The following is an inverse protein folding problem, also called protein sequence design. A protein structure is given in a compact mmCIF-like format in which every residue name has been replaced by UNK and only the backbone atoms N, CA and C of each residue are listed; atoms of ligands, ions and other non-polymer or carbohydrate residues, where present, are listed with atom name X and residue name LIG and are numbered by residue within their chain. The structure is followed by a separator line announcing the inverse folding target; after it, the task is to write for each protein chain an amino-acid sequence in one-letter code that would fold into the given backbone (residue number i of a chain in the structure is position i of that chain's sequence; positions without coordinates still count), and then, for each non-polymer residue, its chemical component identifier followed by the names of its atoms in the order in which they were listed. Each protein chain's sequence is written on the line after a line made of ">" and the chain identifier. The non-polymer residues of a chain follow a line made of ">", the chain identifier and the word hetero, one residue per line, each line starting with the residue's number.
data_IF_173694053490
#
_entry.id   IF_173694053490
#
_cell.length_a   1.000
_cell.length_b   1.000
_cell.length_c   1.000
_cell.angle_alpha   90.00
_cell.angle_beta   90.00
_cell.angle_gamma   90.00
#
_symmetry.space_group_name_H-M   'P 1'
#
loop_
_entity.id
_entity.type
_entity.pdbx_description
1 polymer ?
#
# COMPACT_ATOMS: atom_id res chain seq x y z
N UNK A 1 -13.78 0.55 -10.16
CA UNK A 1 -13.54 -0.13 -9.26
C UNK A 1 -13.90 -1.75 -10.10
N UNK A 2 -15.27 -1.90 -10.28
CA UNK A 2 -15.35 -3.23 -10.51
C UNK A 2 -14.52 -4.02 -11.67
N UNK A 3 -14.11 -3.00 -13.07
CA UNK A 3 -13.21 -3.16 -13.82
C UNK A 3 -11.92 -3.73 -13.39
N UNK A 4 -11.36 -3.47 -12.76
CA UNK A 4 -9.86 -3.81 -12.18
C UNK A 4 -9.91 -5.04 -11.17
N UNK A 5 -10.72 -5.53 -10.80
CA UNK A 5 -10.73 -6.95 -10.11
C UNK A 5 -10.09 -8.15 -11.29
N UNK A 6 -9.73 -7.73 -12.50
CA UNK A 6 -9.16 -8.77 -13.21
C UNK A 6 -7.95 -8.41 -13.85
N UNK A 7 -6.75 -7.95 -12.99
CA UNK A 7 -5.47 -8.07 -13.62
C UNK A 7 -4.81 -9.02 -13.67
N UNK A 8 -4.33 -9.16 -14.82
CA UNK A 8 -3.24 -10.57 -14.67
C UNK A 8 -3.53 -11.59 -15.37
N UNK A 9 -4.45 -11.73 -16.53
CA UNK A 9 -4.03 -13.00 -17.55
C UNK A 9 -2.06 -12.49 -17.99
N UNK A 10 -1.57 -13.83 -17.84
CA UNK A 10 -0.28 -13.38 -18.19
C UNK A 10 0.17 -14.60 -18.24
N UNK A 11 0.79 -15.09 -19.64
CA UNK A 11 0.91 -16.22 -20.37
C UNK A 11 2.51 -16.35 -19.34
N UNK A 12 3.21 -18.18 -18.76
CA UNK A 12 3.96 -18.32 -18.42
C UNK A 12 4.68 -19.77 -19.08
N UNK A 13 5.66 -19.34 -19.91
CA UNK A 13 6.35 -20.51 -20.32
C UNK A 13 6.75 -21.12 -19.57
N UNK A 14 6.96 -22.50 -18.76
CA UNK A 14 7.16 -23.41 -18.42
C UNK A 14 7.67 -25.00 -19.17
N UNK A 15 8.96 -25.22 -19.21
CA UNK A 15 8.98 -26.17 -20.15
C UNK A 15 8.71 -26.87 -21.76
N UNK A 16 9.16 -25.20 -22.35
CA UNK A 16 8.26 -24.89 -23.17
C UNK A 16 6.56 -25.03 -23.88
N UNK A 17 6.16 -25.13 -22.91
CA UNK A 17 4.47 -24.67 -22.64
C UNK A 17 4.02 -23.49 -22.35
N UNK A 18 3.07 -22.73 -23.07
CA UNK A 18 2.75 -21.70 -22.44
C UNK A 18 1.31 -22.00 -21.63
N UNK A 19 1.54 -21.60 -20.38
CA UNK A 19 0.30 -21.40 -19.19
C UNK A 19 -0.51 -19.94 -19.04
N UNK A 20 -1.59 -19.91 -19.46
CA UNK A 20 -2.71 -18.56 -18.74
C UNK A 20 -2.27 -18.70 -17.18
N UNK A 21 -2.12 -17.60 -16.85
CA UNK A 21 -2.19 -17.16 -15.56
C UNK A 21 -3.05 -16.34 -14.99
N UNK A 22 -4.22 -16.51 -14.45
CA UNK A 22 -5.25 -15.45 -13.75
C UNK A 22 -4.85 -15.11 -12.05
N UNK A 23 -4.70 -13.97 -11.75
CA UNK A 23 -5.18 -13.63 -10.34
C UNK A 23 -5.57 -12.41 -10.61
N UNK A 24 -6.39 -12.70 -9.00
CA UNK A 24 -6.75 -11.37 -8.18
C UNK A 24 -6.61 -10.40 -7.31
N UNK A 25 -4.98 -10.37 -7.49
CA UNK A 25 -4.34 -9.25 -6.97
C UNK A 25 -3.75 -8.54 -8.03
N UNK A 26 -3.85 -7.26 -7.40
CA UNK A 26 -3.11 -6.15 -8.58
C UNK A 26 -1.43 -5.78 -7.75
N UNK A 27 -1.26 -5.37 -9.35
CA UNK A 27 0.52 -4.83 -9.05
C UNK A 27 1.26 -5.47 -9.02
N UNK A 28 2.48 -5.01 -9.77
CA UNK A 28 3.39 -5.31 -11.15
C UNK A 28 3.94 -6.55 -9.72
N UNK A 29 4.57 -6.29 -8.58
CA UNK A 29 5.49 -6.91 -7.49
C UNK A 29 4.54 -7.90 -6.63
N UNK A 30 2.90 -7.68 -7.20
CA UNK A 30 1.91 -9.42 -6.47
C UNK A 30 2.46 -10.35 -8.14
N UNK A 31 2.77 -9.64 -9.12
CA UNK A 31 3.08 -10.91 -10.40
C UNK A 31 4.20 -11.37 -10.07
N UNK A 32 5.33 -10.74 -9.54
CA UNK A 32 6.78 -12.00 -9.28
C UNK A 32 6.44 -12.34 -8.09
N UNK A 33 5.78 -11.92 -6.82
CA UNK A 33 5.71 -12.66 -5.76
C UNK A 33 4.68 -14.23 -6.49
N UNK A 34 3.92 -13.91 -6.98
CA UNK A 34 3.20 -14.89 -7.57
C UNK A 34 4.12 -16.17 -8.61
N UNK A 35 4.96 -15.39 -9.28
CA UNK A 35 5.99 -16.35 -10.65
C UNK A 35 7.24 -16.59 -8.83
N UNK A 36 7.16 -16.15 -8.05
CA UNK A 36 8.03 -17.24 -6.76
C UNK A 36 7.30 -18.52 -6.40
N UNK A 37 6.35 -18.04 -5.68
CA UNK A 37 5.42 -18.88 -5.32
C UNK A 37 5.20 -20.23 -6.21
N UNK A 38 4.75 -19.96 -7.92
CA UNK A 38 4.53 -21.02 -8.51
C UNK A 38 5.78 -21.93 -8.61
N UNK A 39 7.18 -21.13 -9.34
CA UNK A 39 8.44 -21.70 -9.01
C UNK A 39 8.68 -22.35 -7.79
N UNK A 40 8.39 -22.13 -6.61
CA UNK A 40 8.38 -22.90 -5.45
C UNK A 40 7.54 -24.59 -5.64
N UNK A 41 6.51 -24.35 -5.80
CA UNK A 41 4.98 -25.16 -5.76
C UNK A 41 5.38 -26.15 -7.17
N UNK A 42 6.10 -25.68 -8.23
CA UNK A 42 6.64 -26.63 -9.04
C UNK A 42 7.79 -27.72 -8.64
N UNK A 43 8.69 -26.92 -8.12
CA UNK A 43 9.45 -27.74 -7.30
C UNK A 43 9.24 -28.84 -6.09
N UNK A 44 8.12 -28.20 -5.63
CA UNK A 44 7.73 -29.40 -4.80
C UNK A 44 6.92 -30.98 -5.74
N UNK A 45 6.57 -30.52 -6.86
CA UNK A 45 5.86 -31.28 -7.41
C UNK A 45 4.55 -31.30 -7.81
N UNK A 46 3.86 -30.04 -7.49
CA UNK A 46 2.51 -29.63 -7.50
C UNK A 46 2.60 -29.44 -9.08
N UNK A 47 1.29 -29.58 -9.81
CA UNK A 47 0.61 -29.47 -11.26
C UNK A 47 0.25 -28.30 -11.24
N UNK A 48 0.62 -27.17 -12.62
CA UNK A 48 0.38 -26.01 -12.88
C UNK A 48 -1.34 -26.08 -12.78
N UNK A 49 -2.25 -27.43 -13.39
CA UNK A 49 -3.32 -27.05 -12.81
C UNK A 49 -4.14 -27.05 -11.50
N UNK A 50 -3.04 -27.52 -10.25
CA UNK A 50 -3.77 -27.29 -9.32
C UNK A 50 -2.94 -25.72 -9.12
N UNK A 51 -2.10 -25.46 -9.33
CA UNK A 51 -1.27 -24.01 -8.75
C UNK A 51 -2.37 -22.78 -9.41
N UNK A 52 -3.23 -22.48 -11.01
CA UNK A 52 -4.19 -22.28 -11.82
C UNK A 52 -5.26 -22.35 -10.79
N UNK A 53 -5.67 -23.58 -10.03
CA UNK A 53 -6.49 -23.36 -9.40
C UNK A 53 -7.35 -22.74 -7.91
N UNK A 54 -5.65 -22.69 -7.45
CA UNK A 54 -5.44 -22.00 -5.83
C UNK A 54 -5.50 -20.74 -6.51
N UNK A 55 -4.72 -19.93 -7.36
CA UNK A 55 -4.46 -18.83 -7.60
C UNK A 55 -5.93 -17.82 -7.96
N UNK A 56 -7.28 -19.00 -8.63
CA UNK A 56 -8.29 -18.35 -8.60
C UNK A 56 -8.83 -18.31 -7.76
N UNK A 57 -8.86 -18.75 -6.62
CA UNK A 57 -9.45 -18.69 -5.03
C UNK A 57 -8.60 -17.92 -4.93
N UNK A 58 -7.67 -17.67 -4.50
CA UNK A 58 -6.62 -16.58 -3.97
C UNK A 58 -6.84 -14.92 -4.16
N UNK A 59 -7.50 -14.12 -2.93
CA UNK A 59 -7.78 -13.01 -2.83
C UNK A 59 -6.60 -12.04 -2.60
N UNK A 60 -6.27 -12.34 -1.60
CA UNK A 60 -5.10 -11.15 -1.06
C UNK A 60 -4.31 -11.73 -0.39
N UNK A 61 -3.29 -11.17 0.30
CA UNK A 61 -2.55 -11.71 1.61
C UNK A 61 -3.07 -10.42 2.38
N UNK A 62 -3.51 -10.13 3.80
CA UNK A 62 -3.73 -9.37 4.62
C UNK A 62 -2.46 -8.23 4.81
N UNK A 63 -3.39 -6.94 4.77
CA UNK A 63 -2.25 -5.95 4.35
C UNK A 63 -0.99 -6.12 4.02
N UNK A 64 -1.17 -6.64 2.34
CA UNK A 64 -0.69 -6.54 0.91
C UNK A 64 -1.18 -5.83 -0.03
N UNK A 65 -1.34 -4.30 -0.34
CA UNK A 65 -2.07 -3.86 -1.06
C UNK A 65 -4.10 -4.37 -1.00
N UNK A 66 -4.30 -4.55 0.39
CA UNK A 66 -5.08 -5.73 0.11
C UNK A 66 -6.35 -4.40 0.20
N UNK A 67 -7.58 -4.53 -1.08
CA UNK A 67 -8.84 -3.69 -1.08
C UNK A 67 -9.84 -4.09 0.21
N UNK A 68 -10.41 -3.19 0.64
CA UNK A 68 -11.28 -2.81 1.89
C UNK A 68 -12.57 -2.58 1.02
N UNK A 69 -13.81 -3.53 0.84
CA UNK A 69 -14.73 -3.41 0.17
C UNK A 69 -16.16 -3.34 1.14
N UNK A 70 -16.36 -2.08 1.63
CA UNK A 70 -17.39 -1.63 2.40
C UNK A 70 -18.46 -1.06 1.79
N UNK A 71 -18.77 -1.52 0.19
CA UNK A 71 -20.17 -0.86 -0.44
C UNK A 71 -18.96 0.84 -1.08
N UNK A 72 -18.47 1.53 -0.56
CA UNK A 72 -18.05 2.78 -1.02
C UNK A 72 -17.94 3.27 -2.17
N UNK A 73 -17.57 4.14 -2.62
CA UNK A 73 -17.83 4.41 -4.13
C UNK A 73 -16.27 5.34 -4.66
N UNK A 74 -15.05 4.77 -3.67
CA UNK A 74 -14.02 5.12 -3.75
C UNK A 74 -13.26 3.58 -3.43
N UNK A 75 -11.95 3.51 -3.99
CA UNK A 75 -10.89 2.69 -3.46
C UNK A 75 -10.40 2.53 -2.07
N UNK A 76 -9.83 1.98 -1.45
CA UNK A 76 -9.61 1.50 -0.08
C UNK A 76 -8.47 0.98 0.05
N UNK A 77 -7.17 1.26 0.20
CA UNK A 77 -6.20 -0.05 -0.11
C UNK A 77 -5.56 -0.01 1.50
N UNK A 78 -4.58 -0.80 2.39
CA UNK A 78 -3.91 -1.31 3.32
C UNK A 78 -3.01 -2.16 2.91
N UNK A 79 -1.44 -1.39 3.30
CA UNK A 79 -0.93 -2.00 2.64
C UNK A 79 0.09 -1.65 3.91
N UNK A 80 1.36 -3.00 4.28
CA UNK A 80 2.66 -2.69 5.24
C UNK A 80 3.77 -1.91 4.80
N UNK A 81 3.79 -1.28 3.63
CA UNK A 81 5.10 -0.48 3.02
C UNK A 81 5.30 0.75 4.38
N UNK A 82 6.06 0.64 4.76
CA UNK A 82 7.10 1.17 6.00
C UNK A 82 8.36 1.43 5.57
N UNK A 83 8.45 1.61 4.38
CA UNK A 83 10.12 1.81 3.76
C UNK A 83 10.12 2.99 2.81
N UNK A 84 10.92 3.55 2.54
CA UNK A 84 11.28 4.38 1.00
C UNK A 84 10.23 3.93 -0.10
N UNK A 85 11.06 2.47 -0.62
CA UNK A 85 11.08 1.79 -1.73
C UNK A 85 9.48 0.59 -1.59
N UNK A 86 8.97 0.86 -0.76
CA UNK A 86 7.84 0.14 -0.27
C UNK A 86 6.74 1.30 -0.52
N UNK A 87 6.53 2.50 -0.20
CA UNK A 87 5.82 3.24 -0.54
C UNK A 87 5.91 3.58 -1.53
N UNK A 88 6.79 3.93 -2.38
CA UNK A 88 6.93 4.45 -3.91
C UNK A 88 6.02 3.41 -4.95
N UNK A 89 6.55 2.23 -4.16
CA UNK A 89 6.07 1.10 -5.13
C UNK A 89 4.47 0.93 -4.93
N UNK A 90 3.93 0.96 -3.97
CA UNK A 90 2.39 0.77 -3.60
C UNK A 90 2.02 2.05 -4.41
N UNK A 91 2.41 3.31 -3.99
CA UNK A 91 2.16 4.39 -4.51
C UNK A 91 2.00 4.52 -6.02
N UNK A 92 2.98 3.96 -6.83
CA UNK A 92 3.03 4.25 -8.28
C UNK A 92 2.12 2.73 -8.93
N UNK A 93 1.79 1.73 -8.34
CA UNK A 93 0.65 0.84 -8.95
C UNK A 93 -0.80 1.80 -8.87
N UNK A 94 -0.79 2.70 -7.63
CA UNK A 94 -1.93 3.34 -7.37
C UNK A 94 -2.22 4.32 -8.17
N UNK A 95 -1.42 5.17 -8.61
CA UNK A 95 -1.14 5.77 -9.83
C UNK A 95 -1.50 5.20 -11.52
N UNK A 96 -1.35 4.27 -11.36
CA UNK A 96 -1.83 3.64 -12.77
C UNK A 96 -3.30 2.79 -12.67
N UNK A 97 -3.66 3.01 -11.56
CA UNK A 97 -4.84 2.51 -11.64
C UNK A 97 -5.85 3.38 -11.16
N UNK A 98 -5.44 4.98 -10.75
CA UNK A 98 -6.49 5.66 -10.33
C UNK A 98 -7.50 6.19 -11.24
N UNK A 99 -8.19 6.68 -10.82
CA UNK A 99 -9.71 7.50 -11.74
C UNK A 99 -9.23 9.20 -11.11
N UNK A 100 -9.42 9.54 -9.89
CA UNK A 100 -9.51 10.40 -9.37
C UNK A 100 -8.12 10.74 -8.62
N UNK A 101 -8.30 10.97 -7.33
CA UNK A 101 -7.19 11.19 -6.26
C UNK A 101 -6.80 10.05 -5.53
N UNK A 102 -5.49 10.63 -5.46
CA UNK A 102 -4.62 9.24 -4.67
C UNK A 102 -4.72 10.64 -3.02
N UNK A 103 -4.97 9.82 -2.45
CA UNK A 103 -5.15 10.24 -0.78
C UNK A 103 -4.25 9.23 0.40
N UNK A 104 -3.25 9.78 0.95
CA UNK A 104 -2.20 9.09 1.60
C UNK A 104 -2.60 8.60 2.57
N UNK A 105 -2.39 8.17 3.89
CA UNK A 105 -2.26 8.07 4.95
C UNK A 105 -1.24 7.10 5.46
N UNK A 106 -0.38 7.82 6.15
CA UNK A 106 1.04 6.96 6.30
C UNK A 106 1.64 7.74 7.57
N UNK A 107 2.67 6.94 8.36
CA UNK A 107 3.95 7.72 9.45
C UNK A 107 4.80 6.46 9.10
N UNK A 108 6.02 7.06 10.03
CA UNK A 108 7.00 6.05 10.64
C UNK A 108 7.24 5.72 11.44
N UNK A 109 7.66 4.87 11.91
CA UNK A 109 8.15 4.40 13.59
C UNK A 109 9.30 4.92 13.91
N UNK A 110 8.97 4.98 15.50
CA UNK A 110 10.20 5.20 16.72
C UNK A 110 11.04 4.11 16.57
N UNK A 111 12.46 4.51 17.16
CA UNK A 111 13.57 3.85 17.48
C UNK A 111 13.66 3.11 16.12
N UNK A 112 13.81 3.43 14.76
CA UNK A 112 14.18 3.09 13.73
C UNK A 112 15.22 4.02 12.98
N UNK A 113 15.51 4.01 11.60
CA UNK A 113 16.45 4.78 11.03
C UNK A 113 15.11 5.87 10.35
N UNK A 114 15.82 7.12 11.49
CA UNK A 114 14.60 8.51 11.33
C UNK A 114 15.32 9.21 10.06
N UNK A 115 16.20 8.62 9.12
CA UNK A 115 16.65 9.17 7.91
C UNK A 115 15.55 9.18 6.80
N UNK A 116 14.81 7.81 6.93
CA UNK A 116 13.92 7.25 6.18
C UNK A 116 12.70 8.53 6.03
N UNK A 117 12.83 9.53 7.02
CA UNK A 117 11.58 9.83 7.37
C UNK A 117 11.08 11.42 6.47
N UNK A 118 12.00 12.10 6.10
CA UNK A 118 12.00 12.96 5.29
C UNK A 118 11.72 12.53 3.60
N UNK A 119 12.39 11.34 3.63
CA UNK A 119 12.43 10.49 2.48
C UNK A 119 10.90 10.39 1.77
N UNK A 120 10.30 9.42 2.86
CA UNK A 120 8.92 9.21 2.87
C UNK A 120 7.95 10.16 2.65
N UNK A 121 7.93 11.18 3.33
CA UNK A 121 7.54 12.56 3.30
C UNK A 121 7.33 13.35 1.41
N UNK A 122 8.20 13.13 0.90
CA UNK A 122 8.90 13.83 -0.74
C UNK A 122 8.28 12.74 -1.01
N UNK A 123 8.15 11.48 -1.11
CA UNK A 123 7.63 10.42 -1.57
C UNK A 123 6.12 10.64 -2.35
N UNK A 124 5.70 10.43 -0.81
CA UNK A 124 4.01 10.76 -0.34
C UNK A 124 3.53 11.75 -1.53
N UNK A 125 4.36 13.45 -0.91
CA UNK A 125 4.33 14.37 -1.47
C UNK A 125 4.28 14.64 -3.40
N UNK A 126 4.89 13.63 -4.15
CA UNK A 126 5.17 13.66 -5.34
C UNK A 126 4.30 12.60 -5.85
N UNK A 127 3.77 11.77 -4.98
CA UNK A 127 2.67 10.76 -5.73
C UNK A 127 1.29 11.12 -5.16
N UNK A 128 0.82 11.65 -3.93
CA UNK A 128 -0.42 12.24 -3.26
C UNK A 128 -0.79 13.20 -3.82
N UNK A 129 -2.10 13.45 -4.01
CA UNK A 129 -3.21 14.62 -4.40
C UNK A 129 -3.66 15.34 -2.81
N UNK A 130 -3.63 14.30 -1.59
CA UNK A 130 -3.58 14.51 -0.28
C UNK A 130 -2.83 14.02 0.81
N UNK A 131 -2.99 14.65 1.60
CA UNK A 131 -1.87 13.62 2.23
C UNK A 131 -2.26 13.75 3.90
N UNK A 132 -2.14 13.02 4.40
CA UNK A 132 -2.39 12.57 6.19
C UNK A 132 -0.83 12.20 6.65
N UNK A 133 -0.22 12.88 7.19
CA UNK A 133 0.94 12.34 8.11
C UNK A 133 0.41 12.37 9.29
N UNK A 134 0.91 11.19 9.74
CA UNK A 134 0.46 10.61 11.16
C UNK A 134 1.21 9.95 11.88
N UNK A 135 1.20 8.68 13.31
CA UNK A 135 1.92 8.09 13.88
C UNK A 135 1.61 6.91 13.15
N UNK A 136 2.22 6.25 13.40
CA UNK A 136 2.44 4.46 13.40
C UNK A 136 3.10 3.87 14.86
N UNK A 137 4.21 3.64 14.66
CA UNK A 137 4.85 2.76 16.44
C UNK A 137 5.57 3.73 16.79
N UNK A 138 5.17 4.78 17.76
CA UNK A 138 6.49 5.57 17.82
C UNK A 138 7.55 5.39 19.12
N UNK A 139 7.07 4.08 19.65
CA UNK A 139 7.72 3.19 20.61
C UNK A 139 8.54 4.44 21.90
N UNK A 140 9.45 4.31 21.70
CA UNK A 140 10.05 5.60 23.15
C UNK A 140 10.21 6.83 22.45
N UNK A 141 10.22 7.05 21.26
CA UNK A 141 10.48 8.09 20.99
C UNK A 141 9.35 9.53 21.28
N UNK A 142 8.91 10.82 20.96
CA UNK A 142 7.82 11.54 20.40
C UNK A 142 7.23 11.34 19.45
N UNK A 143 6.16 11.33 19.36
CA UNK A 143 5.39 11.08 17.82
C UNK A 143 4.96 12.38 17.27
N UNK A 144 5.58 13.30 17.63
CA UNK A 144 4.96 14.51 17.38
C UNK A 144 6.42 14.80 16.61
N UNK A 145 7.41 14.13 17.23
CA UNK A 145 8.58 14.90 16.88
C UNK A 145 8.62 14.18 15.20
N UNK A 146 8.68 12.50 15.43
CA UNK A 146 8.70 11.88 14.41
C UNK A 146 7.67 12.07 12.97
N UNK A 147 6.75 12.83 13.37
CA UNK A 147 5.42 13.34 12.66
C UNK A 147 6.32 14.96 11.51
N UNK A 148 6.96 15.59 12.65
CA UNK A 148 7.59 16.67 12.16
C UNK A 148 9.11 16.55 10.92
N UNK A 149 9.19 15.23 11.67
CA UNK A 149 10.66 14.97 10.53
C UNK A 149 10.40 14.53 9.21
N UNK A 150 8.84 13.82 8.96
CA UNK A 150 8.00 13.26 7.77
C UNK A 150 7.29 14.49 7.20
N UNK A 151 6.97 15.53 7.95
CA UNK A 151 6.66 16.90 7.37
C UNK A 151 8.07 17.66 6.92
N UNK A 152 9.11 17.36 6.94
CA UNK A 152 9.65 18.21 6.19
C UNK A 152 10.06 18.05 4.83
N UNK A 153 9.58 16.74 4.79
CA UNK A 153 10.30 15.97 2.93
C UNK A 153 8.67 16.56 2.34
N UNK A 154 7.71 16.39 2.99
CA UNK A 154 6.26 16.63 2.95
C UNK A 154 6.54 18.07 2.27
N UNK A 155 6.77 19.08 2.42
CA UNK A 155 7.13 20.58 2.14
C UNK A 155 8.14 20.70 1.49
N UNK A 156 8.71 20.24 1.45
CA UNK A 156 9.69 20.07 0.10
C UNK A 156 9.96 19.89 -1.23
N UNK A 157 8.72 18.62 -1.36
CA UNK A 157 7.93 18.49 -2.45
C UNK A 157 6.62 18.44 -2.72
N UNK A 158 5.95 19.45 -1.91
CA UNK A 158 4.94 19.83 -2.09
C UNK A 158 4.64 20.55 -3.29
N UNK A 159 3.66 19.67 -4.32
CA UNK A 159 3.94 20.13 -6.01
C UNK A 159 1.74 21.50 -5.56
N UNK A 160 1.82 21.86 -6.74
CA UNK A 160 0.51 22.93 -6.90
C UNK A 160 -0.96 21.94 -7.31
N UNK A 161 -1.77 22.50 -6.19
CA UNK A 161 -2.79 21.81 -6.56
C UNK A 161 -3.02 20.32 -5.14
N UNK A 162 -1.36 19.76 -4.63
CA UNK A 162 -1.66 18.71 -3.21
C UNK A 162 -1.84 19.59 -2.33
N UNK A 163 -2.31 18.72 -1.22
CA UNK A 163 -2.61 19.26 0.49
C UNK A 163 -2.01 18.15 1.61
N UNK A 164 -1.66 18.60 2.58
CA UNK A 164 -1.75 17.74 3.41
C UNK A 164 -1.93 18.73 4.86
N UNK A 165 -2.40 17.16 5.85
CA UNK A 165 -2.37 17.48 6.93
C UNK A 165 -1.86 16.63 8.09
N UNK A 166 -1.47 17.02 8.99
CA UNK A 166 -0.52 16.31 10.27
C UNK A 166 -1.46 15.79 11.06
N UNK A 167 -2.12 14.69 11.54
CA UNK A 167 -3.19 14.67 12.51
C UNK A 167 -1.90 13.37 13.19
N UNK A 168 -1.66 13.79 14.19
CA UNK A 168 -0.84 12.50 15.27
C UNK A 168 -1.95 10.99 15.31
N UNK A 169 -2.63 11.24 15.85
CA UNK A 169 -3.73 10.85 16.40
C UNK A 169 -4.13 9.60 14.60
N UNK A 170 -4.05 8.45 14.18
CA UNK A 170 -4.01 7.65 13.52
C UNK A 170 -5.25 7.13 13.24
N UNK A 171 -6.08 6.69 14.02
CA UNK A 171 -7.71 6.43 13.43
C UNK A 171 -8.52 8.17 13.15
N UNK A 172 -7.76 8.69 13.59
CA UNK A 172 -8.57 10.39 13.35
C UNK A 172 -7.77 10.33 11.82
N UNK A 173 -6.47 10.38 11.61
CA UNK A 173 -5.83 10.78 10.12
C UNK A 173 -7.26 10.02 9.16
N UNK A 174 -6.99 8.31 9.66
CA UNK A 174 -7.80 7.56 8.73
C UNK A 174 -9.48 8.04 8.55
N UNK A 175 -10.19 8.46 9.80
CA UNK A 175 -11.63 9.17 9.35
C UNK A 175 -11.38 10.12 8.57
N UNK A 176 -10.64 11.31 8.77
CA UNK A 176 -10.47 12.69 8.00
C UNK A 176 -9.98 11.59 6.46
N UNK A 177 -9.51 11.11 6.22
CA UNK A 177 -8.77 10.66 4.88
C UNK A 177 -10.45 9.66 4.24
N UNK A 178 -11.08 8.96 4.95
CA UNK A 178 -11.86 8.74 4.17
C UNK A 178 -13.59 9.53 4.45
N UNK A 179 -13.67 10.44 4.62
CA UNK A 179 -14.79 11.37 4.99
C UNK A 179 -14.16 12.55 3.63
N UNK A 180 -13.22 12.52 3.56
CA UNK A 180 -12.66 13.58 2.28
C UNK A 180 -12.38 12.77 0.92
N UNK A 181 -12.39 11.61 1.12
CA UNK A 181 -12.51 10.72 -0.31
C UNK A 181 -14.16 10.92 -1.13
N UNK A 182 -13.80 10.66 -2.88
CA UNK A 182 -14.93 11.14 -2.91
C UNK A 182 -14.89 9.33 -4.26
N UNK A 183 -15.93 9.71 -5.35
CA UNK A 183 -16.35 8.67 -6.29
C UNK A 183 -15.07 8.56 -7.03
N UNK A 184 -14.40 7.68 -7.60
CA UNK A 184 -12.94 7.35 -7.95
C UNK A 184 -11.57 7.80 -7.45
N UNK A 185 -11.39 8.50 -5.82
CA UNK A 185 -10.46 8.14 -5.52
C UNK A 185 -9.87 7.10 -4.85
N UNK A 186 -8.79 6.88 -4.26
CA UNK A 186 -7.63 5.89 -3.69
C UNK A 186 -7.08 6.58 -2.90
N UNK A 187 -7.88 5.78 -1.51
CA UNK A 187 -7.50 5.76 -0.19
C UNK A 187 -6.53 4.72 0.27
N UNK A 188 -5.21 5.34 0.73
CA UNK A 188 -3.65 4.49 0.80
C UNK A 188 -3.83 4.63 2.13
N UNK A 189 -3.44 3.39 3.30
CA UNK A 189 -3.47 3.33 4.50
C UNK A 189 -2.28 2.39 4.54
N UNK A 190 -1.04 3.28 4.35
CA UNK A 190 0.41 2.87 4.80
C UNK A 190 1.03 2.92 5.94
N UNK A 191 1.83 1.50 5.96
CA UNK A 191 3.15 0.98 7.12
C UNK A 191 2.38 -0.03 8.22
N UNK A 192 1.09 -0.27 8.42
CA UNK A 192 0.73 -1.08 9.25
C UNK A 192 0.57 -2.30 8.74
N UNK A 193 -0.29 -2.19 7.97
CA UNK A 193 -0.70 -3.50 6.86
C UNK A 193 -1.77 -4.07 7.85
N UNK A 194 -1.77 -5.43 8.17
CA UNK A 194 -2.51 -6.49 9.07
C UNK A 194 -2.25 -5.59 10.75
N UNK A 195 -1.16 -5.20 10.89
CA UNK A 195 -0.81 -5.02 12.26
C UNK A 195 -2.51 -4.10 12.73
N UNK A 196 -3.05 -4.62 13.91
CA UNK A 196 -4.11 -4.23 14.60
C UNK A 196 -3.94 -3.21 15.83
N UNK A 197 -2.75 -3.02 16.12
CA UNK A 197 -1.78 -2.02 17.46
C UNK A 197 -1.19 -1.75 16.55
N UNK A 198 -0.60 -0.21 18.05
CA UNK A 198 0.60 0.84 18.18
C UNK A 198 1.03 0.47 19.32
N UNK A 199 2.42 0.62 18.95
CA UNK A 199 2.98 0.51 20.06
C UNK A 199 3.50 1.87 20.62
N UNK A 200 3.56 2.50 22.11
CA UNK A 200 3.20 3.12 22.43
C UNK A 200 4.26 3.36 23.70
N UNK A 201 5.05 4.25 24.61
CA UNK A 201 5.68 4.49 25.32
C UNK A 201 5.71 4.05 26.66
N UNK A 202 4.64 3.33 26.86
CA UNK A 202 4.15 2.80 28.05
C UNK A 202 3.20 1.75 27.84
N UNK A 203 3.04 0.95 27.13
CA UNK A 203 2.00 0.15 26.94
C UNK A 203 2.67 -0.50 25.80
#
# INVERSE_FOLDING_TARGET
>A
VRRQRQMCIRDRNYKGESYPVSMNTTGLFNVYNTLAAIGACLQEGISMEAIDTALKTFSSVPGRFELIEEGQDFAVVVDYAHTPDGLQNILETAKAIKENRIIIVFGCGGDRDATKRPIMGRIAAEYGDKIYVTSDNPRTEDPVQIVKDVEVGVKEALRDGTSYEVIVDRREAINHAIHDAKAGDIVIIAGKGHENYQILKNE
#
